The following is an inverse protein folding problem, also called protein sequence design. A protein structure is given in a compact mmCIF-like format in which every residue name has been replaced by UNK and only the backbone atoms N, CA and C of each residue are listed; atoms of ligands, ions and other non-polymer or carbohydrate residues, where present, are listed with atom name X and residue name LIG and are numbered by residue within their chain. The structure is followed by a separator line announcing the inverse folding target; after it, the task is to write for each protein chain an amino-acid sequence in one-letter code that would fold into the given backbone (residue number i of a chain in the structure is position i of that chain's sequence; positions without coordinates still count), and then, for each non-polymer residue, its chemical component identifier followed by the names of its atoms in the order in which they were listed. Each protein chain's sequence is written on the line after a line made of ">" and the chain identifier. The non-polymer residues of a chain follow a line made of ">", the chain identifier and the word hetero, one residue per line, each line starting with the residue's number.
data_IF_436742625140
#
_entry.id   IF_436742625140
#
_cell.length_a   1.000
_cell.length_b   1.000
_cell.length_c   1.000
_cell.angle_alpha   90.00
_cell.angle_beta   90.00
_cell.angle_gamma   90.00
#
_symmetry.space_group_name_H-M   'P 1'
#
loop_
_entity.id
_entity.type
_entity.pdbx_description
1 polymer ?
#
# COMPACT_ATOMS: atom_id res chain seq x y z
N UNK A 1 1.22 -16.41 22.83
CA UNK A 1 1.81 -17.64 21.65
C UNK A 1 3.19 -16.49 21.21
N UNK A 2 4.27 -16.53 21.40
CA UNK A 2 5.64 -16.07 21.31
C UNK A 2 5.85 -15.40 19.50
N UNK A 3 5.54 -16.58 19.01
CA UNK A 3 4.94 -16.42 17.36
C UNK A 3 4.37 -15.23 16.58
N UNK A 4 3.04 -15.33 17.13
CA UNK A 4 2.24 -14.13 17.52
C UNK A 4 2.26 -12.90 17.90
N UNK A 5 3.11 -12.67 19.12
CA UNK A 5 3.41 -11.34 19.50
C UNK A 5 4.24 -11.00 18.78
N UNK A 6 5.41 -12.04 18.21
CA UNK A 6 6.60 -11.04 17.03
C UNK A 6 5.63 -10.86 15.70
N UNK A 7 4.70 -11.59 15.42
CA UNK A 7 4.37 -10.90 14.15
C UNK A 7 3.32 -9.83 14.15
N UNK A 8 2.46 -9.73 15.49
CA UNK A 8 2.02 -8.34 15.84
C UNK A 8 2.77 -6.86 15.71
N UNK A 9 3.82 -7.41 16.34
CA UNK A 9 4.78 -5.83 16.45
C UNK A 9 5.42 -5.85 15.01
N UNK A 10 5.76 -6.98 14.02
CA UNK A 10 5.83 -5.91 12.50
C UNK A 10 4.91 -5.91 11.83
N UNK A 11 3.55 -6.13 12.19
CA UNK A 11 2.55 -5.41 11.69
C UNK A 11 2.15 -4.32 11.81
N UNK A 12 2.82 -3.88 13.43
CA UNK A 12 2.55 -2.71 13.69
C UNK A 12 3.25 -1.45 12.96
N UNK A 13 5.05 -2.08 12.90
CA UNK A 13 5.31 -0.91 11.96
C UNK A 13 4.75 -0.86 10.35
N UNK A 14 4.31 -2.20 9.73
CA UNK A 14 3.52 -1.83 8.65
C UNK A 14 2.35 -0.59 8.87
N UNK A 15 1.29 -0.88 9.90
CA UNK A 15 0.40 -0.05 10.20
C UNK A 15 0.69 0.96 10.20
N UNK A 16 1.54 1.43 11.53
CA UNK A 16 2.21 3.00 11.35
C UNK A 16 2.62 3.64 9.85
N UNK A 17 3.38 2.69 9.02
CA UNK A 17 3.73 3.45 7.42
C UNK A 17 2.45 3.35 7.01
N UNK A 18 1.26 2.70 6.98
CA UNK A 18 0.39 3.20 6.50
C UNK A 18 -0.77 4.25 6.88
N UNK A 19 -0.63 4.60 7.89
CA UNK A 19 -1.40 5.67 8.77
C UNK A 19 -0.30 6.59 8.49
N UNK A 20 1.21 7.28 8.40
CA UNK A 20 1.77 8.02 7.41
C UNK A 20 1.37 8.35 6.08
N UNK A 21 1.62 6.93 5.32
CA UNK A 21 1.20 7.40 3.89
C UNK A 21 -0.26 8.15 3.77
N UNK A 22 -1.28 8.04 4.77
CA UNK A 22 -2.85 8.09 4.41
C UNK A 22 -2.43 9.43 4.98
N UNK A 23 -1.88 10.11 6.07
CA UNK A 23 -1.67 11.39 6.12
C UNK A 23 -1.34 12.31 4.64
N UNK A 24 -0.37 11.56 4.26
CA UNK A 24 0.66 12.45 3.34
C UNK A 24 -0.91 12.43 2.11
N UNK A 25 -0.97 11.36 1.84
CA UNK A 25 -2.26 11.67 0.30
C UNK A 25 -3.41 12.62 0.96
N UNK A 26 -3.70 12.52 2.55
CA UNK A 26 -4.82 13.48 2.89
C UNK A 26 -4.28 14.87 2.78
N UNK A 27 -3.19 15.68 3.00
CA UNK A 27 -2.55 16.47 3.13
C UNK A 27 -2.49 16.96 1.55
N UNK A 28 -2.41 16.08 0.23
CA UNK A 28 -1.92 16.12 -1.31
C UNK A 28 -3.32 16.93 -1.62
N UNK A 29 -4.43 16.34 -1.37
CA UNK A 29 -5.55 16.34 -1.61
C UNK A 29 -6.34 18.02 -1.02
N UNK A 30 -5.70 18.30 0.23
CA UNK A 30 -6.42 19.28 0.99
C UNK A 30 -5.69 20.81 1.35
N UNK A 31 -4.15 20.49 1.28
CA UNK A 31 -3.48 21.68 1.93
C UNK A 31 -2.36 21.67 1.20
N UNK A 32 -1.83 20.51 0.28
CA UNK A 32 -0.56 20.67 -0.32
C UNK A 32 -0.10 21.76 -1.29
N UNK A 33 0.56 22.34 -1.99
CA UNK A 33 0.99 23.40 -2.79
C UNK A 33 0.89 22.72 -4.09
N UNK A 34 0.72 22.90 -4.99
CA UNK A 34 0.90 22.37 -6.26
C UNK A 34 1.98 22.04 -7.18
N UNK A 35 2.61 23.27 -6.15
CA UNK A 35 4.60 22.88 -6.55
C UNK A 35 5.13 21.86 -6.36
N UNK A 36 4.44 21.35 -4.54
CA UNK A 36 4.62 20.13 -3.62
C UNK A 36 4.83 18.68 -4.22
N UNK A 37 3.68 18.53 -5.81
CA UNK A 37 3.43 17.56 -6.22
C UNK A 37 4.24 16.82 -6.83
N UNK A 38 5.47 16.64 -7.26
CA UNK A 38 6.57 15.97 -7.76
C UNK A 38 7.30 15.39 -6.12
N UNK A 39 7.68 16.39 -5.06
CA UNK A 39 8.47 15.60 -4.37
C UNK A 39 7.09 14.76 -3.18
N UNK A 40 5.96 14.98 -2.91
CA UNK A 40 4.94 14.02 -2.38
C UNK A 40 4.50 12.84 -3.39
N UNK A 41 5.19 12.76 -4.79
CA UNK A 41 4.59 11.74 -5.42
C UNK A 41 5.67 10.64 -4.68
N UNK A 42 6.98 11.17 -4.75
CA UNK A 42 8.59 10.05 -4.72
C UNK A 42 7.99 9.94 -3.05
N UNK A 43 7.55 10.46 -1.63
CA UNK A 43 6.98 10.58 -0.65
C UNK A 43 6.71 8.89 -0.71
N UNK A 44 5.32 9.32 -1.16
CA UNK A 44 4.74 8.23 -1.53
C UNK A 44 5.26 7.03 -1.80
N UNK A 45 5.70 6.86 -2.74
CA UNK A 45 6.40 5.89 -3.33
C UNK A 45 7.37 5.34 -2.51
N UNK A 46 8.43 5.87 -1.99
CA UNK A 46 9.32 5.61 -0.95
C UNK A 46 8.41 4.56 0.16
N UNK A 47 7.12 5.20 0.78
CA UNK A 47 6.52 4.90 2.04
C UNK A 47 5.90 3.31 1.19
N UNK A 48 5.10 3.29 -0.19
CA UNK A 48 4.73 2.23 -0.50
C UNK A 48 5.39 1.23 -0.51
N UNK A 49 6.48 1.81 -1.14
CA UNK A 49 7.82 0.43 -1.05
C UNK A 49 8.33 -0.25 0.11
N UNK A 50 8.84 0.57 1.17
CA UNK A 50 9.36 0.08 2.42
C UNK A 50 8.23 -0.55 3.15
N UNK A 51 6.46 0.07 3.13
CA UNK A 51 5.50 -1.15 3.48
C UNK A 51 5.03 -2.11 2.66
N UNK A 52 5.68 -2.55 1.59
CA UNK A 52 5.70 -3.67 1.04
C UNK A 52 6.61 -4.69 1.01
N UNK A 53 7.95 -4.24 0.99
CA UNK A 53 8.97 -4.57 1.73
C UNK A 53 8.45 -5.52 2.88
N UNK A 54 8.49 -4.98 3.69
CA UNK A 54 8.30 -5.54 5.01
C UNK A 54 6.75 -6.57 5.28
N UNK A 55 5.40 -6.27 4.27
CA UNK A 55 4.97 -6.82 4.22
C UNK A 55 5.21 -8.29 3.68
N UNK A 56 5.72 -8.30 2.76
CA UNK A 56 6.37 -9.29 2.13
C UNK A 56 7.82 -10.51 2.76
N UNK A 57 8.56 -9.72 3.84
CA UNK A 57 9.57 -10.55 4.29
C UNK A 57 9.29 -11.29 4.86
N UNK A 58 10.27 -12.98 3.98
CA UNK A 58 9.96 -14.25 4.25
C UNK A 58 9.31 -14.26 5.52
N UNK A 59 10.71 -13.83 6.54
CA UNK A 59 9.71 -14.17 8.28
C UNK A 59 8.08 -14.34 8.39
N UNK A 60 7.50 -12.53 7.82
CA UNK A 60 6.14 -12.93 8.24
C UNK A 60 5.48 -14.28 7.80
N UNK A 61 5.59 -14.91 6.86
CA UNK A 61 5.23 -16.61 6.12
C UNK A 61 5.49 -17.27 6.81
N UNK A 62 6.95 -17.51 7.39
CA UNK A 62 7.54 -18.28 8.69
C UNK A 62 6.56 -18.44 9.70
N UNK A 63 5.88 -17.16 10.25
CA UNK A 63 5.66 -16.82 11.30
C UNK A 63 4.17 -17.48 11.01
N UNK A 64 3.37 -16.81 10.16
CA UNK A 64 2.29 -17.24 10.00
C UNK A 64 1.74 -18.50 9.78
N UNK A 65 2.71 -19.35 9.24
CA UNK A 65 3.01 -20.75 8.91
C UNK A 65 2.90 -21.47 10.52
N UNK A 66 3.87 -21.37 11.26
CA UNK A 66 4.43 -21.66 12.42
C UNK A 66 3.05 -21.26 13.72
N UNK A 67 2.61 -20.16 13.81
CA UNK A 67 0.76 -19.48 14.30
C UNK A 67 -0.09 -20.76 13.54
N UNK A 68 -0.30 -20.98 12.27
CA UNK A 68 -1.28 -21.84 11.17
C UNK A 68 -1.32 -23.44 12.29
N UNK A 69 -0.34 -23.78 12.43
CA UNK A 69 0.15 -25.21 12.86
C UNK A 69 0.07 -25.14 14.40
N UNK A 70 -0.66 -24.49 14.81
CA UNK A 70 -1.03 -24.84 16.39
C UNK A 70 -2.41 -24.53 16.93
N UNK A 71 -2.81 -25.60 17.50
CA UNK A 71 -4.12 -25.30 17.94
C UNK A 71 -4.83 -25.13 19.13
N UNK A 72 -3.87 -23.72 19.50
CA UNK A 72 -4.25 -22.86 20.43
C UNK A 72 -4.96 -21.21 20.24
N UNK A 73 -5.22 -21.21 19.13
CA UNK A 73 -5.77 -20.06 18.90
C UNK A 73 -7.02 -19.47 19.16
N UNK A 74 -7.50 -18.36 19.94
CA UNK A 74 -8.43 -17.88 19.83
C UNK A 74 -9.23 -17.02 18.65
N UNK A 75 -10.67 -17.30 18.71
CA UNK A 75 -11.46 -16.85 17.53
C UNK A 75 -10.87 -15.80 17.13
N UNK A 76 -10.91 -14.66 17.62
CA UNK A 76 -10.35 -13.41 17.23
C UNK A 76 -8.73 -13.81 16.36
N UNK A 77 -7.95 -14.07 17.49
CA UNK A 77 -6.76 -14.61 16.93
C UNK A 77 -6.63 -15.64 15.20
N UNK A 78 -7.28 -16.39 14.90
CA UNK A 78 -7.82 -16.76 13.82
C UNK A 78 -7.96 -16.18 12.53
N UNK A 79 -9.30 -14.93 13.81
CA UNK A 79 -9.62 -14.07 12.74
C UNK A 79 -8.17 -13.52 11.57
N UNK A 80 -7.87 -12.95 12.56
CA UNK A 80 -6.30 -12.22 12.13
C UNK A 80 -5.25 -12.81 11.70
N UNK A 81 -5.14 -13.96 11.73
CA UNK A 81 -3.95 -14.81 10.91
C UNK A 81 -4.71 -14.88 9.75
N UNK A 82 -6.11 -15.62 9.27
CA UNK A 82 -6.74 -15.89 8.03
C UNK A 82 -6.67 -14.52 7.57
N UNK A 83 -6.50 -13.02 7.79
CA UNK A 83 -6.91 -11.87 7.27
C UNK A 83 -5.16 -11.06 6.83
N UNK A 84 -4.33 -11.69 7.74
CA UNK A 84 -2.64 -11.28 7.30
C UNK A 84 -2.38 -12.61 6.25
N UNK A 85 -2.64 -13.42 6.15
CA UNK A 85 -2.08 -14.12 5.03
C UNK A 85 -2.46 -14.23 4.15
N UNK A 86 -3.83 -13.60 4.09
CA UNK A 86 -4.62 -13.32 2.57
C UNK A 86 -4.12 -11.95 2.12
N UNK A 87 -3.26 -11.00 2.91
CA UNK A 87 -2.85 -10.24 2.32
C UNK A 87 -1.35 -10.17 1.95
N UNK A 88 -0.77 -11.12 3.04
CA UNK A 88 0.86 -11.63 2.49
C UNK A 88 0.83 -12.32 1.43
N UNK A 89 0.09 -13.28 1.49
CA UNK A 89 -0.21 -14.00 -0.26
C UNK A 89 -0.54 -13.25 -1.60
N UNK A 90 -1.40 -11.93 -1.48
CA UNK A 90 -1.49 -11.32 -3.04
C UNK A 90 -0.48 -10.36 -2.68
N UNK A 91 0.05 -9.72 -1.68
CA UNK A 91 1.27 -8.96 -1.75
C UNK A 91 2.61 -9.74 -2.30
N UNK A 92 2.77 -10.92 -1.84
CA UNK A 92 4.14 -11.78 -2.89
C UNK A 92 3.66 -12.05 -4.44
N UNK A 93 3.05 -11.87 -4.71
CA UNK A 93 2.74 -11.74 -6.33
C UNK A 93 3.08 -10.58 -6.93
N UNK A 94 3.46 -9.20 -6.25
CA UNK A 94 3.61 -8.10 -6.61
C UNK A 94 4.61 -7.79 -6.72
N UNK A 95 5.94 -7.34 -7.74
CA UNK A 95 6.79 -6.99 -7.56
C UNK A 95 6.97 -5.75 -6.61
N UNK A 96 7.67 -5.37 -5.68
CA UNK A 96 7.90 -4.23 -5.37
C UNK A 96 8.04 -2.99 -6.02
N UNK A 97 8.98 -2.89 -7.13
CA UNK A 97 9.10 -1.70 -7.90
C UNK A 97 7.87 -1.68 -8.76
N UNK A 98 6.97 -2.47 -8.96
CA UNK A 98 5.67 -2.06 -9.65
C UNK A 98 4.68 -1.73 -8.48
N UNK A 99 4.53 -2.33 -7.32
CA UNK A 99 4.21 -1.17 -6.36
C UNK A 99 4.77 0.55 -6.42
N UNK A 100 5.90 0.08 -6.15
CA UNK A 100 6.58 1.67 -5.94
C UNK A 100 5.78 2.18 -7.10
N UNK A 101 6.01 2.33 -9.00
CA UNK A 101 5.52 3.02 -9.82
C UNK A 101 4.06 3.10 -10.11
N UNK A 102 3.29 2.47 -9.05
CA UNK A 102 2.09 1.89 -9.06
C UNK A 102 1.78 3.41 -8.06
N UNK A 103 2.49 3.53 -6.94
CA UNK A 103 2.15 4.89 -6.01
C UNK A 103 2.63 6.00 -6.87
N UNK A 104 3.43 6.22 -7.08
CA UNK A 104 4.25 7.45 -8.33
C UNK A 104 2.80 7.13 -9.16
N UNK A 105 2.49 6.53 -9.91
CA UNK A 105 1.36 7.13 -10.82
C UNK A 105 0.30 7.55 -10.40
N UNK A 106 -0.24 7.23 -9.23
CA UNK A 106 -1.76 7.24 -8.28
C UNK A 106 -1.60 8.65 -8.36
N UNK A 107 -0.06 8.80 -7.16
CA UNK A 107 -0.21 10.35 -7.12
C UNK A 107 0.24 11.36 -8.28
N UNK A 108 0.39 11.03 -8.85
CA UNK A 108 0.56 11.96 -10.72
C UNK A 108 -0.71 11.95 -10.87
N UNK A 109 -1.46 10.85 -11.19
CA UNK A 109 -3.37 10.97 -11.64
C UNK A 109 -3.83 11.41 -11.14
N UNK A 110 -3.97 12.27 -9.48
CA UNK A 110 -4.60 12.53 -8.80
C UNK A 110 -4.48 14.19 -9.32
N UNK A 111 -3.21 14.33 -9.87
CA UNK A 111 -3.05 16.43 -10.04
C UNK A 111 -3.72 16.36 -11.50
N UNK A 112 -4.02 15.16 -12.66
CA UNK A 112 -4.51 15.66 -13.60
C UNK A 112 -5.59 15.78 -14.21
N UNK A 113 -5.93 14.68 -13.00
CA UNK A 113 -7.44 14.10 -12.71
C UNK A 113 -8.58 15.64 -11.96
N UNK A 114 -8.33 15.90 -11.24
CA UNK A 114 -8.17 17.38 -10.96
C UNK A 114 -8.37 18.82 -11.63
N UNK A 115 -7.52 19.23 -12.46
CA UNK A 115 -7.15 19.56 -13.52
C UNK A 115 -8.24 19.55 -14.44
N UNK A 116 -8.10 18.10 -14.81
CA UNK A 116 -9.50 17.83 -16.15
C UNK A 116 -10.88 18.37 -15.34
N UNK A 117 -11.34 18.36 -14.31
CA UNK A 117 -12.23 17.99 -13.72
C UNK A 117 -12.83 19.47 -13.44
N UNK A 118 -11.67 20.44 -13.17
CA UNK A 118 -11.64 22.37 -13.33
C UNK A 118 -11.72 22.29 -14.21
N UNK A 119 -11.17 22.07 -15.81
CA UNK A 119 -11.42 22.72 -17.35
C UNK A 119 -12.55 21.75 -18.09
N UNK A 120 -13.19 20.86 -16.84
CA UNK A 120 -14.49 20.14 -17.55
C UNK A 120 -14.03 19.34 -19.01
N UNK A 121 -12.47 19.02 -18.93
CA UNK A 121 -11.44 18.71 -20.01
C UNK A 121 -11.29 17.25 -20.16
N UNK A 122 -11.46 15.70 -20.26
CA UNK A 122 -11.63 14.17 -20.03
C UNK A 122 -10.09 14.19 -20.62
N UNK A 123 -9.89 14.80 -21.43
CA UNK A 123 -8.66 14.44 -22.36
C UNK A 123 -7.10 14.95 -21.48
N UNK A 124 -7.18 15.25 -20.92
CA UNK A 124 -6.30 15.89 -19.50
C UNK A 124 -5.56 14.66 -18.81
N UNK A 125 -7.16 13.95 -18.41
CA UNK A 125 -6.63 12.64 -17.86
C UNK A 125 -6.58 11.24 -18.74
N UNK A 126 -7.25 11.42 -19.45
CA UNK A 126 -7.26 10.16 -20.54
C UNK A 126 -6.33 9.27 -20.89
N UNK A 127 -4.89 9.30 -20.52
CA UNK A 127 -3.63 8.76 -20.79
C UNK A 127 -3.00 8.09 -19.67
N UNK A 128 -3.24 9.09 -18.27
CA UNK A 128 -3.72 8.33 -17.08
C UNK A 128 -4.35 7.18 -16.77
N UNK A 129 -5.43 7.59 -17.04
CA UNK A 129 -6.52 6.35 -16.74
C UNK A 129 -6.60 5.37 -17.55
N UNK A 130 -5.60 5.44 -19.09
CA UNK A 130 -4.73 3.78 -19.50
C UNK A 130 -4.22 3.29 -18.77
N UNK A 131 -3.33 4.02 -18.09
CA UNK A 131 -1.95 3.59 -17.24
C UNK A 131 -2.52 2.87 -16.47
N UNK A 132 -3.22 3.13 -15.67
CA UNK A 132 -4.07 2.67 -14.22
C UNK A 132 -4.78 2.00 -15.06
N UNK A 133 -5.10 1.36 -15.99
CA UNK A 133 -6.34 0.10 -16.21
C UNK A 133 -5.08 -1.05 -16.83
N UNK A 134 -4.26 -0.64 -17.19
CA UNK A 134 -3.00 -1.91 -17.79
C UNK A 134 -2.37 -1.82 -16.76
N UNK A 135 -2.29 -1.21 -15.50
CA UNK A 135 -1.76 -1.54 -14.20
C UNK A 135 -2.75 -2.43 -13.00
N UNK A 136 -4.24 -2.22 -13.44
CA UNK A 136 -4.64 -2.96 -12.78
C UNK A 136 -5.23 -4.66 -13.37
N UNK A 137 -4.41 -4.62 -14.26
CA UNK A 137 -4.46 -5.68 -15.58
C UNK A 137 -3.60 -7.12 -15.19
N UNK A 138 -2.35 -6.22 -14.92
CA UNK A 138 -1.08 -7.03 -14.92
C UNK A 138 -1.09 -7.70 -13.57
#
# INVERSE_FOLDING_TARGET
>A
MKAYEDLLERLREIDLMGQIGSLLSWDQEVMMPKKAAPLRAEQLAWISKASHERLTDPKIGELLDEIEGSEELEEVQSANIRLVRKSFDRATKLPTDFVEEMAIHRSKSIVSWTEAREKGDFSIFRDDLSVSIDQARA
#
